data_IF_038038668526
#
_entry.id   IF_038038668526
#
_cell.length_a   1.000
_cell.length_b   1.000
_cell.length_c   1.000
_cell.angle_alpha   90.00
_cell.angle_beta   90.00
_cell.angle_gamma   90.00
#
_symmetry.space_group_name_H-M   'P 1'
#
loop_
_entity.id
_entity.type
_entity.pdbx_description
1 polymer ?
#
# COMPACT_ATOMS: atom_id res chain seq x y z
N UNK A 1 25.85 11.85 -7.25
CA UNK A 1 26.45 10.89 -7.93
C UNK A 1 25.72 10.37 -9.13
N UNK A 2 26.34 10.83 -10.43
CA UNK A 2 25.77 11.25 -11.67
C UNK A 2 25.27 9.68 -12.02
N UNK A 3 25.75 8.64 -11.61
CA UNK A 3 25.26 7.33 -11.64
C UNK A 3 24.10 7.19 -11.64
N UNK A 4 23.28 7.35 -11.05
CA UNK A 4 21.68 7.43 -10.13
C UNK A 4 20.79 8.42 -10.70
N UNK A 5 21.45 9.41 -11.34
CA UNK A 5 20.57 10.40 -11.75
C UNK A 5 19.09 9.51 -12.19
N UNK A 6 18.18 10.35 -11.96
CA UNK A 6 16.28 9.74 -12.53
C UNK A 6 16.57 8.21 -11.88
N UNK A 7 16.95 7.75 -10.93
CA UNK A 7 16.19 6.63 -10.16
C UNK A 7 15.63 7.15 -8.95
N UNK A 8 14.21 6.20 -9.13
CA UNK A 8 13.29 6.90 -7.66
C UNK A 8 13.12 5.24 -7.28
N UNK A 9 12.54 5.39 -6.13
CA UNK A 9 11.66 4.52 -5.59
C UNK A 9 10.55 5.30 -4.25
N UNK A 10 9.67 4.35 -4.21
CA UNK A 10 8.67 4.59 -3.43
C UNK A 10 8.93 3.89 -1.90
N UNK A 11 8.35 4.43 -0.72
CA UNK A 11 8.55 3.89 0.69
C UNK A 11 7.33 4.05 1.44
N UNK A 12 7.30 2.75 2.16
CA UNK A 12 5.66 3.02 3.15
C UNK A 12 6.64 2.64 4.26
N UNK A 13 6.60 3.39 5.26
CA UNK A 13 7.04 2.96 6.22
C UNK A 13 5.95 3.09 7.36
N UNK A 14 5.86 1.69 8.60
CA UNK A 14 5.02 1.50 9.73
C UNK A 14 5.76 1.87 10.87
N UNK A 15 5.57 2.16 12.11
CA UNK A 15 6.15 2.59 13.09
C UNK A 15 5.30 2.05 14.66
N UNK A 16 5.31 1.15 14.37
CA UNK A 16 4.25 0.37 15.49
C UNK A 16 5.26 0.93 17.12
N UNK A 17 4.36 1.89 17.85
CA UNK A 17 4.52 1.93 19.29
C UNK A 17 3.49 1.74 20.45
N UNK A 18 3.44 -0.21 20.37
CA UNK A 18 2.79 -0.49 21.29
C UNK A 18 2.45 -0.19 22.89
N UNK A 19 2.98 0.56 23.75
CA UNK A 19 2.83 1.20 24.88
C UNK A 19 2.10 2.16 24.47
N UNK A 20 1.96 2.79 23.59
CA UNK A 20 1.49 4.44 23.46
C UNK A 20 0.07 3.74 22.80
N UNK A 21 -0.18 2.87 21.88
CA UNK A 21 -1.12 2.52 21.41
C UNK A 21 -1.70 3.32 19.76
N UNK A 22 -0.22 3.17 19.43
CA UNK A 22 0.12 4.22 18.19
C UNK A 22 0.94 3.57 16.90
N UNK A 23 0.08 3.95 15.74
CA UNK A 23 0.63 3.27 14.51
C UNK A 23 1.67 4.94 14.32
N UNK A 24 2.22 5.21 13.40
CA UNK A 24 3.10 6.01 12.48
C UNK A 24 3.06 5.81 11.41
N UNK A 25 2.70 5.88 10.22
CA UNK A 25 3.28 5.47 9.06
C UNK A 25 3.92 6.53 8.02
N UNK A 26 4.54 6.33 7.07
CA UNK A 26 5.38 7.66 6.57
C UNK A 26 5.00 7.08 4.93
N UNK A 27 5.28 7.84 4.10
CA UNK A 27 4.78 7.20 2.98
C UNK A 27 4.71 8.57 1.71
N UNK A 28 5.54 7.48 1.03
CA UNK A 28 5.58 8.06 -0.37
C UNK A 28 5.23 7.13 -1.46
N UNK A 29 4.80 7.39 -3.24
CA UNK A 29 4.75 6.59 -3.96
C UNK A 29 3.08 5.83 -3.99
N UNK A 30 3.29 4.93 -4.55
CA UNK A 30 1.94 4.04 -5.08
C UNK A 30 2.33 2.40 -4.21
N UNK A 31 2.98 2.20 -3.49
CA UNK A 31 2.68 1.14 -2.30
C UNK A 31 2.05 1.10 -1.23
N UNK A 32 1.24 0.36 -0.95
CA UNK A 32 0.13 0.64 0.18
C UNK A 32 0.21 0.47 1.40
N UNK A 33 -0.35 0.81 2.39
CA UNK A 33 -0.53 0.65 3.77
C UNK A 33 -1.95 0.41 3.95
N UNK A 34 -2.82 -0.70 4.58
CA UNK A 34 -4.22 -0.78 5.24
C UNK A 34 -4.19 -1.47 6.66
N UNK A 35 -4.78 -1.13 7.15
CA UNK A 35 -5.62 -1.35 8.32
C UNK A 35 -6.81 -2.40 8.36
N UNK A 36 -7.26 -3.21 8.88
CA UNK A 36 -7.67 -4.31 9.01
C UNK A 36 -7.96 -4.23 10.56
N UNK A 37 -9.49 -3.51 10.91
CA UNK A 37 -10.39 -3.91 12.36
C UNK A 37 -11.75 -4.23 11.71
N UNK A 38 -11.93 -5.05 12.94
CA UNK A 38 -13.35 -5.43 13.49
C UNK A 38 -14.13 -5.50 11.99
N UNK A 39 -13.10 -6.63 11.39
CA UNK A 39 -13.85 -6.98 10.18
C UNK A 39 -14.14 -6.45 8.99
N UNK A 40 -13.05 -5.49 9.18
CA UNK A 40 -12.96 -3.88 7.80
C UNK A 40 -11.78 -3.45 7.89
N UNK A 41 -10.97 -3.31 6.24
CA UNK A 41 -10.37 -2.92 5.46
C UNK A 41 -10.42 -1.58 5.17
N UNK A 42 -9.33 -0.94 5.15
CA UNK A 42 -9.21 0.42 5.10
C UNK A 42 -7.88 0.96 5.10
N UNK A 43 -7.94 1.75 3.26
CA UNK A 43 -6.39 1.83 2.59
C UNK A 43 -5.86 3.39 4.00
N UNK A 44 -4.80 3.39 4.46
CA UNK A 44 -4.20 4.46 5.18
C UNK A 44 -3.23 5.64 4.48
N UNK A 45 -2.61 4.57 3.39
CA UNK A 45 -2.02 5.66 2.37
C UNK A 45 -2.80 6.09 1.55
N UNK A 46 -2.04 7.32 0.53
CA UNK A 46 -2.89 7.68 -0.21
C UNK A 46 -1.59 7.53 -1.61
N UNK A 47 -2.20 6.89 -2.30
CA UNK A 47 -1.06 6.71 -3.90
C UNK A 47 -1.17 8.31 -4.59
N UNK A 48 0.24 8.05 -4.68
CA UNK A 48 0.79 9.40 -5.67
C UNK A 48 0.92 8.55 -6.50
N UNK A 49 0.08 9.15 -7.48
CA UNK A 49 0.10 8.81 -9.22
C UNK A 49 -1.02 9.80 -9.62
N UNK A 50 -0.71 10.02 -10.79
CA UNK A 50 -1.31 11.14 -11.65
C UNK A 50 -3.15 10.61 -11.74
N UNK A 51 -3.57 9.05 -11.47
CA UNK A 51 -4.82 9.28 -11.74
C UNK A 51 -5.63 9.36 -10.19
N UNK A 52 -4.60 9.39 -9.16
CA UNK A 52 -5.22 9.52 -8.11
C UNK A 52 -5.58 11.26 -7.99
N UNK A 53 -4.56 11.70 -8.35
CA UNK A 53 -4.65 13.26 -8.23
C UNK A 53 -5.88 13.74 -9.19
N UNK A 54 -5.73 12.73 -10.35
CA UNK A 54 -7.37 13.05 -11.24
C UNK A 54 -8.78 12.80 -10.78
N UNK A 55 -8.55 11.75 -9.91
CA UNK A 55 -9.73 11.72 -9.01
C UNK A 55 -10.08 12.43 -7.50
N UNK A 56 -8.75 12.68 -7.33
CA UNK A 56 -8.90 14.04 -6.18
C UNK A 56 -9.64 14.98 -6.77
N UNK A 57 -9.11 15.81 -7.61
CA UNK A 57 -10.07 16.82 -8.72
C UNK A 57 -10.97 16.65 -8.75
N UNK A 58 -11.46 15.58 -9.15
CA UNK A 58 -12.84 15.17 -10.37
C UNK A 58 -13.09 15.21 -12.24
N UNK A 59 -12.13 15.24 -12.34
CA UNK A 59 -11.31 14.75 -13.45
C UNK A 59 -11.72 13.30 -13.90
N UNK A 60 -11.28 12.28 -13.13
CA UNK A 60 -11.44 10.75 -13.29
C UNK A 60 -12.70 10.16 -12.26
N UNK A 61 -13.33 9.14 -12.43
CA UNK A 61 -13.96 8.49 -11.61
C UNK A 61 -13.38 7.27 -11.17
N UNK A 62 -13.59 6.88 -9.95
CA UNK A 62 -12.48 6.22 -8.96
C UNK A 62 -12.87 4.73 -10.25
N UNK A 63 -13.52 3.99 -11.03
CA UNK A 63 -13.91 3.01 -11.18
C UNK A 63 -12.99 3.34 -12.72
N UNK A 64 -12.34 4.35 -13.13
CA UNK A 64 -11.80 4.50 -14.48
C UNK A 64 -10.94 4.08 -13.99
N UNK A 65 -9.77 4.18 -13.25
CA UNK A 65 -8.36 4.66 -12.70
C UNK A 65 -7.91 2.89 -12.85
N UNK A 66 -8.59 1.91 -12.97
CA UNK A 66 -7.93 0.69 -12.76
C UNK A 66 -7.29 0.19 -14.71
N UNK A 67 -8.05 0.59 -15.35
CA UNK A 67 -8.20 0.98 -16.85
C UNK A 67 -7.32 2.02 -17.69
N UNK A 68 -6.99 3.06 -17.04
CA UNK A 68 -6.51 4.13 -17.36
C UNK A 68 -4.90 4.01 -17.52
N UNK A 69 -4.40 3.94 -19.11
CA UNK A 69 -2.97 4.08 -19.41
C UNK A 69 -1.94 4.66 -18.80
N UNK A 70 -1.94 5.46 -17.83
CA UNK A 70 -1.42 6.72 -16.84
C UNK A 70 -1.14 6.20 -15.46
N UNK A 71 -2.05 4.75 -14.95
CA UNK A 71 -2.31 4.26 -13.90
C UNK A 71 -1.22 3.98 -13.42
N UNK A 72 0.17 3.97 -13.90
CA UNK A 72 1.70 3.83 -13.05
C UNK A 72 2.12 5.13 -12.94
N UNK A 73 2.08 6.47 -13.62
CA UNK A 73 2.26 7.27 -13.47
C UNK A 73 2.33 8.16 -12.21
N UNK A 74 3.74 8.04 -11.40
CA UNK A 74 3.85 7.97 -10.17
C UNK A 74 4.19 9.56 -10.07
N UNK A 75 3.64 10.48 -8.92
CA UNK A 75 3.44 12.00 -8.82
C UNK A 75 4.69 12.48 -8.03
N UNK A 76 4.65 11.30 -6.91
CA UNK A 76 5.89 11.49 -5.60
C UNK A 76 7.28 10.02 -6.04
N UNK A 77 8.37 10.41 -5.86
CA UNK A 77 9.22 9.08 -5.66
C UNK A 77 10.33 9.31 -5.04
N UNK A 78 10.79 8.69 -3.88
CA UNK A 78 12.00 9.32 -3.72
C UNK A 78 12.94 9.14 -4.58
N UNK A 79 14.34 10.31 -4.26
CA UNK A 79 15.29 10.59 -5.43
C UNK A 79 15.42 11.28 -6.51
N UNK A 80 14.09 11.73 -7.02
CA UNK A 80 13.94 12.31 -7.84
C UNK A 80 14.17 14.18 -7.71
N UNK A 81 13.27 14.47 -6.42
CA UNK A 81 13.15 15.94 -5.98
C UNK A 81 13.64 16.07 -4.65
N UNK A 82 14.78 17.13 -4.66
CA UNK A 82 15.81 17.06 -3.41
C UNK A 82 14.59 18.15 -2.02
N UNK A 83 13.09 18.10 -2.37
CA UNK A 83 11.91 18.76 -1.32
C UNK A 83 10.99 18.20 -1.72
N UNK A 84 10.93 16.83 -1.79
CA UNK A 84 9.43 16.18 -1.97
C UNK A 84 8.93 15.81 -0.32
N UNK A 85 7.85 16.32 -0.54
CA UNK A 85 6.78 16.08 1.01
C UNK A 85 6.33 14.90 1.20
N UNK A 86 6.78 14.27 2.34
CA UNK A 86 6.07 12.74 2.27
C UNK A 86 5.53 13.20 3.35
N UNK A 87 4.76 11.85 2.96
CA UNK A 87 3.28 12.02 3.94
C UNK A 87 3.69 11.32 5.30
N UNK A 88 3.02 12.21 6.34
CA UNK A 88 3.25 11.35 7.90
C UNK A 88 1.98 11.48 8.29
N UNK A 89 1.42 10.34 9.19
CA UNK A 89 0.08 10.61 9.70
C UNK A 89 0.05 9.56 11.00
N UNK A 90 -0.47 9.41 11.60
CA UNK A 90 -0.74 9.42 13.12
C UNK A 90 -2.13 8.48 13.03
N UNK A 91 -2.12 6.88 13.46
CA UNK A 91 -3.01 6.35 14.27
C UNK A 91 -3.47 5.82 15.19
N UNK A 92 -4.70 5.39 15.36
CA UNK A 92 -4.74 4.93 16.82
C UNK A 92 -4.21 2.72 16.14
N UNK A 93 -3.59 2.34 17.35
CA UNK A 93 -3.32 0.92 17.18
C UNK A 93 -3.73 -0.07 18.29
N UNK A 94 -4.97 -0.79 17.86
CA UNK A 94 -5.85 -1.50 19.14
C UNK A 94 -5.23 -3.07 18.83
N UNK A 95 -5.32 -3.71 19.87
CA UNK A 95 -5.39 -5.14 20.28
C UNK A 95 -6.51 -5.68 19.24
N UNK A 96 -6.21 -7.17 17.97
CA UNK A 96 -6.59 -7.20 16.78
C UNK A 96 -6.97 -6.64 15.73
N UNK A 97 -6.18 -5.62 16.25
CA UNK A 97 -5.38 -5.05 14.59
C UNK A 97 -4.91 -5.89 13.59
N UNK A 98 -4.83 -5.63 11.96
CA UNK A 98 -3.51 -5.99 11.45
C UNK A 98 -3.23 -4.66 10.52
N UNK A 99 -2.32 -4.97 10.26
CA UNK A 99 -1.65 -3.60 9.33
C UNK A 99 -0.63 -4.47 8.35
N UNK A 100 -1.45 -3.92 6.81
CA UNK A 100 -0.65 -4.49 5.96
C UNK A 100 0.00 -3.95 4.98
N UNK A 101 1.28 -3.98 4.73
CA UNK A 101 2.14 -3.23 3.35
C UNK A 101 2.28 -3.94 2.59
N UNK A 102 2.26 -3.26 1.21
CA UNK A 102 2.56 -4.42 -0.50
C UNK A 102 2.45 -3.12 -0.80
N UNK A 103 3.18 -3.80 -2.14
CA UNK A 103 3.61 -3.10 -3.74
C UNK A 103 2.48 -3.27 -4.42
N UNK A 104 2.32 -2.39 -5.57
CA UNK A 104 0.93 -2.24 -6.38
C UNK A 104 1.25 -3.03 -7.12
N UNK A 105 2.35 -4.75 -7.10
CA UNK A 105 2.11 -5.62 -7.80
C UNK A 105 1.57 -6.97 -6.82
N UNK A 106 1.00 -6.77 -5.52
CA UNK A 106 -0.20 -7.27 -5.11
C UNK A 106 -2.21 -6.91 -5.49
N UNK A 107 -1.52 -5.21 -5.29
CA UNK A 107 -2.93 -4.57 -5.29
C UNK A 107 -3.49 -4.27 -6.69
N UNK A 108 -2.77 -4.16 -8.18
CA UNK A 108 -3.00 -4.62 -8.82
C UNK A 108 -4.06 -6.27 -9.64
N UNK A 109 -4.01 -7.60 -8.86
CA UNK A 109 -4.15 -8.30 -8.65
C UNK A 109 -5.14 -8.52 -7.82
N UNK A 110 -5.31 -8.17 -6.70
CA UNK A 110 -5.97 -9.22 -5.21
C UNK A 110 -6.68 -7.57 -5.38
N UNK A 111 -8.30 -7.80 -4.90
CA UNK A 111 -9.06 -6.32 -4.29
C UNK A 111 -8.88 -6.31 -3.23
N UNK A 112 -9.22 -5.50 -2.73
CA UNK A 112 -9.15 -4.83 -1.11
C UNK A 112 -10.37 -6.35 -0.23
N UNK A 113 -11.12 -6.66 -0.54
CA UNK A 113 -12.41 -7.86 -0.21
C UNK A 113 -10.96 -9.02 -0.50
N UNK A 114 -10.96 -9.39 -1.46
CA UNK A 114 -9.82 -10.44 -0.90
C UNK A 114 -8.72 -10.52 -0.07
N UNK A 115 -8.26 -8.98 -0.28
CA UNK A 115 -7.09 -8.57 1.07
C UNK A 115 -7.58 -9.16 2.32
N UNK A 116 -8.81 -8.27 2.79
CA UNK A 116 -9.61 -8.59 4.16
C UNK A 116 -9.96 -10.38 4.31
N UNK A 117 -10.80 -11.28 3.55
CA UNK A 117 -10.87 -12.44 3.38
C UNK A 117 -9.85 -12.86 3.86
N UNK A 118 -8.72 -13.13 3.04
CA UNK A 118 -7.49 -13.86 3.25
C UNK A 118 -6.98 -13.33 4.70
N UNK A 119 -6.89 -12.16 4.81
CA UNK A 119 -6.05 -12.04 6.24
C UNK A 119 -6.91 -12.52 7.42
N UNK A 120 -8.35 -11.95 7.69
CA UNK A 120 -9.39 -12.67 8.43
C UNK A 120 -9.59 -14.29 8.15
N UNK A 121 -8.86 -15.12 7.51
CA UNK A 121 -9.76 -16.57 7.23
C UNK A 121 -7.69 -17.09 7.68
N UNK A 122 -6.76 -16.05 7.90
CA UNK A 122 -5.84 -16.89 7.98
C UNK A 122 -5.11 -17.27 9.44
N UNK A 123 -4.52 -18.29 10.21
CA UNK A 123 -3.95 -18.98 11.16
C UNK A 123 -3.26 -17.93 12.03
N UNK A 124 -2.28 -17.31 10.89
CA UNK A 124 -1.47 -16.41 11.29
C UNK A 124 -0.94 -15.41 10.48
N UNK A 125 0.18 -14.29 10.98
CA UNK A 125 0.41 -13.56 9.06
C UNK A 125 1.11 -14.11 8.21
N UNK A 126 1.62 -15.33 7.93
CA UNK A 126 3.17 -16.15 7.52
C UNK A 126 2.00 -16.76 6.25
N UNK A 127 1.22 -17.67 6.88
CA UNK A 127 -0.10 -18.26 6.09
C UNK A 127 -0.69 -16.87 5.59
N UNK A 128 -1.19 -15.99 5.55
CA UNK A 128 -1.70 -14.66 5.05
C UNK A 128 -0.88 -14.33 4.03
N UNK A 129 0.16 -13.90 4.42
CA UNK A 129 1.35 -13.52 3.43
C UNK A 129 1.09 -14.14 2.01
N UNK A 130 1.70 -15.49 2.36
CA UNK A 130 2.31 -16.67 1.27
C UNK A 130 0.76 -16.87 0.47
N UNK A 131 -0.71 -16.54 1.13
CA UNK A 131 -1.68 -17.19 0.56
C UNK A 131 -2.02 -15.86 -0.88
N UNK A 132 -1.80 -14.52 -0.09
CA UNK A 132 -1.78 -13.62 -0.69
C UNK A 132 -0.76 -13.63 -2.52
N UNK A 133 0.27 -13.43 -1.67
CA UNK A 133 1.44 -13.81 -2.81
C UNK A 133 0.84 -15.18 -4.00
N UNK A 134 0.54 -16.18 -3.46
CA UNK A 134 0.10 -17.52 -4.53
C UNK A 134 -0.87 -16.77 -5.38
N UNK A 135 -1.76 -16.04 -4.55
CA UNK A 135 -2.97 -15.45 -5.18
C UNK A 135 -2.33 -14.34 -6.70
N UNK A 136 -1.63 -13.72 -6.12
CA UNK A 136 -1.43 -12.37 -7.47
C UNK A 136 -0.30 -13.42 -8.39
N UNK A 137 0.43 -14.26 -8.04
CA UNK A 137 1.51 -15.17 -8.82
C UNK A 137 0.32 -15.95 -9.98
N UNK A 138 -1.11 -16.57 -9.12
CA UNK A 138 -1.99 -17.04 -10.43
C UNK A 138 -2.14 -16.25 -11.29
N UNK A 139 -2.50 -14.81 -11.30
CA UNK A 139 -3.16 -13.93 -11.59
C UNK A 139 -2.21 -13.59 -12.82
N UNK A 140 -1.16 -13.61 -12.45
CA UNK A 140 0.05 -13.52 -13.78
C UNK A 140 1.23 -12.70 -13.47
N UNK A 141 1.28 -12.48 -11.93
CA UNK A 141 2.69 -11.79 -11.16
C UNK A 141 3.51 -10.98 -12.02
N UNK A 142 3.06 -10.17 -12.61
CA UNK A 142 3.56 -9.33 -13.60
C UNK A 142 4.65 -7.96 -13.17
N UNK A 143 4.33 -8.30 -11.88
CA UNK A 143 5.51 -6.90 -11.44
C UNK A 143 6.07 -7.94 -9.98
N UNK A 144 7.53 -7.09 -9.59
CA UNK A 144 7.80 -6.99 -8.30
C UNK A 144 6.51 -7.60 -7.06
N UNK A 145 6.18 -8.23 -6.41
CA UNK A 145 5.42 -8.34 -5.01
C UNK A 145 6.00 -8.38 -3.85
N UNK A 146 5.89 -7.50 -2.87
CA UNK A 146 6.14 -7.28 -1.88
C UNK A 146 4.77 -7.79 -0.78
N UNK A 147 4.79 -8.33 0.28
CA UNK A 147 3.76 -8.20 1.14
C UNK A 147 4.35 -8.51 3.13
N UNK A 148 3.76 -7.23 3.48
CA UNK A 148 4.62 -7.36 4.72
C UNK A 148 2.92 -7.88 5.78
N UNK A 149 2.54 -8.16 6.59
CA UNK A 149 1.52 -8.59 7.65
C UNK A 149 2.05 -8.40 8.78
N UNK A 150 1.93 -7.39 9.88
CA UNK A 150 1.56 -7.09 11.41
C UNK A 150 0.35 -7.81 11.94
N UNK A 151 -0.09 -8.50 13.02
CA UNK A 151 -0.65 -8.69 13.48
C UNK A 151 -1.19 -8.12 14.93
N UNK A 152 -1.68 -7.62 15.70
CA UNK A 152 -2.20 -7.35 16.89
C UNK A 152 -2.51 -7.93 17.98
#
# INVERSE_FOLDING_TARGET
ISEYQGMGTTLTLAWLKKAESQLYLAHVGDSRAYLVREGHISQLSQDHTLVADMVKKGELKAEQVKNHPQRHVLTKALGNDPWLEVDIRKYDWQKGDSLLLCTDGLTNLVTDEELLQVILAAENAKTATEKLLTMALKRGGYDNITVLLAIG
#
